data_IF_824718798220
#
_entry.id   IF_824718798220
#
_cell.length_a   1.000
_cell.length_b   1.000
_cell.length_c   1.000
_cell.angle_alpha   90.00
_cell.angle_beta   90.00
_cell.angle_gamma   90.00
#
_symmetry.space_group_name_H-M   'P 1'
#
loop_
_entity.id
_entity.type
_entity.pdbx_description
1 polymer ?
#
# COMPACT_ATOMS: atom_id res chain seq x y z
N UNK A 1 9.89 0.29 8.85
CA UNK A 1 8.43 -0.25 9.24
C UNK A 1 8.03 -1.27 8.23
N UNK A 2 7.23 -2.29 7.71
CA UNK A 2 6.60 -2.87 6.67
C UNK A 2 5.52 -2.33 6.42
N UNK A 3 4.92 -1.80 5.30
CA UNK A 3 3.46 -1.24 4.56
C UNK A 3 3.44 -2.52 3.56
N UNK A 4 2.07 -2.89 3.82
CA UNK A 4 1.50 -4.18 2.82
C UNK A 4 0.50 -3.08 2.20
N UNK A 5 0.35 -2.82 0.74
CA UNK A 5 -0.56 -2.63 -0.33
C UNK A 5 -1.27 -3.82 -0.92
N UNK A 6 -2.54 -3.39 -0.90
CA UNK A 6 -3.77 -4.61 -1.64
C UNK A 6 -4.21 -3.70 -2.37
N UNK A 7 -4.61 -4.84 -3.44
CA UNK A 7 -5.77 -4.22 -4.24
C UNK A 7 -7.14 -4.74 -3.65
N UNK A 8 -8.04 -3.91 -3.53
CA UNK A 8 -9.62 -3.96 -3.23
C UNK A 8 -10.32 -4.54 -4.21
N UNK A 9 -10.82 -5.49 -4.83
CA UNK A 9 -12.02 -5.41 -5.64
C UNK A 9 -13.42 -6.03 -5.56
N UNK A 10 -14.10 -5.59 -5.63
CA UNK A 10 -15.96 -6.61 -5.10
C UNK A 10 -16.00 -7.82 -6.55
N UNK A 11 -15.62 -7.69 -7.46
CA UNK A 11 -15.50 -9.01 -8.58
C UNK A 11 -14.60 -9.47 -8.65
N UNK A 12 -13.65 -9.38 -8.79
CA UNK A 12 -12.25 -10.07 -8.62
C UNK A 12 -11.33 -10.71 -7.32
N UNK A 13 -12.23 -10.02 -6.44
CA UNK A 13 -11.62 -10.60 -4.59
C UNK A 13 -10.05 -9.44 -4.56
N UNK A 14 -9.87 -9.44 -3.31
CA UNK A 14 -8.72 -8.85 -2.68
C UNK A 14 -7.82 -9.06 -3.12
N UNK A 15 -6.27 -8.34 -3.09
CA UNK A 15 -5.56 -9.41 -3.59
C UNK A 15 -3.76 -8.60 -3.10
N UNK A 16 -2.92 -9.27 -2.42
CA UNK A 16 -1.93 -8.44 -2.65
C UNK A 16 -1.02 -8.01 -3.64
N UNK A 17 -1.16 -6.58 -3.73
CA UNK A 17 -0.02 -6.22 -4.85
C UNK A 17 1.76 -5.90 -4.22
N UNK A 18 2.00 -5.54 -3.69
CA UNK A 18 3.18 -5.32 -2.51
C UNK A 18 3.38 -4.99 -0.98
N UNK A 19 4.45 -5.90 -0.60
CA UNK A 19 4.54 -5.90 1.07
C UNK A 19 5.69 -5.39 0.98
N UNK A 20 6.67 -5.00 2.11
CA UNK A 20 8.02 -4.33 2.09
C UNK A 20 8.09 -3.41 3.04
N UNK A 21 9.45 -2.80 3.13
CA UNK A 21 10.16 -2.31 4.79
C UNK A 21 9.99 -0.76 3.53
N UNK A 22 9.48 0.10 4.34
CA UNK A 22 9.30 1.53 3.91
C UNK A 22 11.10 2.04 2.83
N UNK A 23 11.91 1.79 3.35
CA UNK A 23 12.93 1.99 2.81
C UNK A 23 13.01 1.58 1.08
N UNK A 24 11.78 0.27 1.17
CA UNK A 24 12.03 0.23 -0.57
C UNK A 24 10.61 0.28 -0.95
N UNK A 25 10.23 1.16 -0.64
CA UNK A 25 8.81 1.98 -0.98
C UNK A 25 8.88 2.43 -3.02
N UNK A 26 10.37 2.85 -3.17
CA UNK A 26 10.05 3.19 -4.32
C UNK A 26 10.49 1.76 -5.64
N UNK A 27 10.32 0.95 -5.18
CA UNK A 27 10.20 -0.42 -5.97
C UNK A 27 8.76 -0.41 -6.74
N UNK A 28 7.98 0.54 -6.28
CA UNK A 28 6.25 0.12 -6.47
C UNK A 28 6.19 1.29 -7.56
N UNK A 29 6.11 0.31 -8.41
CA UNK A 29 5.62 0.83 -9.89
C UNK A 29 4.48 1.39 -10.15
N UNK A 30 3.65 1.94 -9.31
CA UNK A 30 2.02 1.92 -9.31
C UNK A 30 2.19 3.29 -9.07
N UNK A 31 1.78 4.51 -9.79
CA UNK A 31 2.04 5.82 -8.77
C UNK A 31 1.15 6.13 -7.54
N UNK A 32 -0.07 5.94 -7.37
CA UNK A 32 -0.84 6.07 -6.85
C UNK A 32 -0.73 5.42 -5.91
N UNK A 33 -0.41 3.95 -6.15
CA UNK A 33 0.03 2.92 -4.71
C UNK A 33 1.15 3.32 -3.96
N UNK A 34 2.11 4.09 -5.00
CA UNK A 34 3.32 4.35 -4.29
C UNK A 34 3.14 6.01 -3.18
N UNK A 35 2.33 6.90 -3.71
CA UNK A 35 1.92 8.00 -3.23
C UNK A 35 1.07 7.34 -1.45
N UNK A 36 0.53 6.55 -2.03
CA UNK A 36 0.03 6.35 -1.01
C UNK A 36 0.61 5.35 0.21
N UNK A 37 1.32 4.52 -0.47
CA UNK A 37 2.82 3.95 0.80
C UNK A 37 3.13 5.26 1.13
N UNK A 38 3.58 6.30 0.76
CA UNK A 38 4.82 7.09 1.48
C UNK A 38 3.81 7.99 2.22
N UNK A 39 2.65 8.12 2.68
CA UNK A 39 2.23 8.69 3.48
C UNK A 39 1.98 7.91 4.51
N UNK A 40 1.48 6.28 4.20
CA UNK A 40 1.20 5.64 5.48
C UNK A 40 2.72 5.75 6.11
N UNK A 41 3.88 5.46 5.96
CA UNK A 41 5.34 5.46 5.85
C UNK A 41 5.69 6.60 7.06
N UNK A 42 4.54 8.16 6.51
CA UNK A 42 4.87 9.14 7.62
C UNK A 42 4.44 8.84 8.88
N UNK A 43 2.83 8.46 9.09
CA UNK A 43 2.15 8.45 10.07
C UNK A 43 1.82 7.22 10.29
N UNK A 44 1.92 6.07 10.13
CA UNK A 44 1.59 4.55 9.83
C UNK A 44 -0.02 4.57 10.05
N UNK A 45 -0.76 5.38 9.50
CA UNK A 45 -2.26 5.34 9.37
C UNK A 45 -2.59 4.87 8.23
N UNK A 46 -3.23 3.47 8.50
CA UNK A 46 -4.31 2.88 7.33
C UNK A 46 -4.45 3.83 5.95
N UNK A 47 -4.52 3.83 4.83
CA UNK A 47 -5.51 4.32 3.99
C UNK A 47 -5.58 3.80 2.63
N UNK A 48 -7.20 4.71 2.35
CA UNK A 48 -7.36 4.27 1.01
C UNK A 48 -7.53 4.97 -0.02
N UNK A 49 -7.37 4.71 -1.42
CA UNK A 49 -7.26 5.47 -2.35
C UNK A 49 -7.65 4.63 -3.66
N UNK A 50 -8.73 4.91 -4.11
CA UNK A 50 -9.55 4.03 -5.11
C UNK A 50 -9.10 2.86 -4.57
N UNK A 51 -8.84 1.87 -5.72
CA UNK A 51 -9.00 0.56 -5.25
C UNK A 51 -7.80 0.07 -4.04
N UNK A 52 -6.68 1.29 -3.91
CA UNK A 52 -5.30 0.64 -2.90
C UNK A 52 -5.83 0.71 -1.54
N UNK A 53 -5.64 0.14 -0.93
CA UNK A 53 -5.69 -0.51 0.72
C UNK A 53 -4.18 -0.50 1.10
N UNK A 54 -3.38 0.53 1.74
CA UNK A 54 -2.32 0.40 2.15
C UNK A 54 -2.21 0.87 3.98
N UNK A 55 -1.54 0.09 4.00
CA UNK A 55 -1.51 -0.65 6.07
C UNK A 55 -0.18 -0.69 6.16
N UNK A 56 -0.13 -0.20 7.71
CA UNK A 56 1.19 -0.47 8.28
C UNK A 56 1.32 -2.02 8.98
N UNK A 57 2.02 -3.31 8.50
CA UNK A 57 2.00 -4.14 8.95
C UNK A 57 3.66 -4.72 9.93
N UNK A 58 3.20 -5.42 11.16
CA UNK A 58 4.41 -5.96 11.67
C UNK A 58 5.68 -6.35 11.33
#
# INVERSE_FOLDING_TARGET
MRIRVEIKNEILGDSLFWEGDESKIEEIRNLPAKMTARKVAKDGKTRIFGMWVVSEVE
#
